data_IF_246526497875
#
_entry.id   IF_246526497875
#
_cell.length_a   1.000
_cell.length_b   1.000
_cell.length_c   1.000
_cell.angle_alpha   90.00
_cell.angle_beta   90.00
_cell.angle_gamma   90.00
#
_symmetry.space_group_name_H-M   'P 1'
#
loop_
_entity.id
_entity.type
_entity.pdbx_description
1 polymer ?
#
# COMPACT_ATOMS: atom_id res chain seq x y z
N UNK A 1 -3.40 -3.68 7.35
CA UNK A 1 -2.23 -3.60 8.27
C UNK A 1 -1.66 -2.27 8.02
N UNK A 2 -0.44 -1.56 9.19
CA UNK A 2 0.11 -0.43 8.65
C UNK A 2 1.36 -1.39 7.94
N UNK A 3 2.15 -0.45 6.85
CA UNK A 3 3.33 -1.08 6.27
C UNK A 3 3.88 0.39 5.73
N UNK A 4 5.34 0.13 5.22
CA UNK A 4 5.81 1.22 4.35
C UNK A 4 5.98 0.29 2.96
N UNK A 5 5.19 0.90 1.82
CA UNK A 5 5.82 0.76 0.69
C UNK A 5 6.59 1.65 -0.19
N UNK A 6 7.32 0.98 -0.88
CA UNK A 6 8.44 1.67 -1.88
C UNK A 6 7.69 1.23 -3.42
N UNK A 7 8.27 2.37 -4.17
CA UNK A 7 7.16 2.31 -5.36
C UNK A 7 8.52 1.84 -6.79
N UNK A 8 7.89 1.20 -7.24
CA UNK A 8 8.88 0.74 -8.52
C UNK A 8 9.38 1.63 -9.92
N UNK A 9 8.70 2.91 -9.86
CA UNK A 9 8.72 3.54 -10.90
C UNK A 9 10.10 4.41 -10.52
N UNK A 10 9.92 4.60 -9.01
CA UNK A 10 10.58 6.05 -8.25
C UNK A 10 11.24 5.12 -6.96
N UNK A 11 12.28 4.71 -7.47
CA UNK A 11 13.42 4.22 -6.08
C UNK A 11 13.55 4.96 -4.53
N UNK A 12 13.92 4.92 -3.53
CA UNK A 12 13.51 5.81 -2.54
C UNK A 12 12.10 6.51 -2.04
N UNK A 13 11.05 6.35 -3.10
CA UNK A 13 10.17 7.26 -2.21
C UNK A 13 9.24 5.93 -1.72
N UNK A 14 9.06 6.21 -0.69
CA UNK A 14 8.22 5.28 0.61
C UNK A 14 6.79 6.09 1.05
N UNK A 15 5.77 5.65 1.44
CA UNK A 15 4.61 5.75 2.00
C UNK A 15 4.58 4.47 3.03
N UNK A 16 4.16 5.54 3.82
CA UNK A 16 3.44 5.10 5.37
C UNK A 16 1.99 4.95 5.10
N UNK A 17 1.64 3.70 4.92
CA UNK A 17 0.13 3.67 4.07
C UNK A 17 -0.63 1.91 4.98
N UNK A 18 -1.70 1.98 4.46
CA UNK A 18 -2.47 0.58 4.64
C UNK A 18 -2.27 -0.21 3.79
N UNK A 19 -2.27 -1.62 4.26
CA UNK A 19 -2.38 -2.38 3.06
C UNK A 19 -3.50 -3.23 3.25
N UNK A 20 -4.51 -3.80 2.81
CA UNK A 20 -5.93 -3.73 2.70
C UNK A 20 -6.76 -4.94 1.76
N UNK A 21 -7.51 -5.80 2.34
CA UNK A 21 -7.78 -6.91 1.63
C UNK A 21 -6.79 -8.27 1.66
N UNK A 22 -6.22 -8.34 2.92
CA UNK A 22 -4.92 -8.97 2.75
C UNK A 22 -4.95 -9.43 4.65
N UNK A 23 -4.64 -10.84 4.76
CA UNK A 23 -4.67 -11.58 6.46
C UNK A 23 -2.75 -11.10 6.75
N UNK A 24 -2.75 -10.33 7.89
CA UNK A 24 -1.40 -10.50 8.39
C UNK A 24 -0.40 -11.08 8.40
N UNK A 25 -1.22 -12.60 8.04
CA UNK A 25 -0.13 -13.30 8.13
C UNK A 25 0.43 -13.85 6.82
N UNK A 26 -0.13 -13.61 5.71
CA UNK A 26 -0.17 -13.15 4.28
C UNK A 26 1.09 -12.58 4.02
N UNK A 27 1.17 -11.40 4.51
CA UNK A 27 2.16 -10.42 4.07
C UNK A 27 3.75 -10.43 4.79
N UNK A 28 4.69 -10.24 3.78
CA UNK A 28 5.95 -10.57 3.57
C UNK A 28 6.97 -9.19 2.61
N UNK A 29 7.80 -9.12 3.47
CA UNK A 29 8.79 -7.82 2.63
C UNK A 29 8.97 -8.39 1.21
N UNK A 30 8.88 -7.52 0.41
CA UNK A 30 8.91 -7.70 -1.42
C UNK A 30 7.40 -8.38 -1.72
N UNK A 31 6.98 -8.09 -1.03
CA UNK A 31 5.56 -8.90 -1.72
C UNK A 31 4.40 -7.52 -2.45
N UNK A 32 4.45 -7.83 -3.87
CA UNK A 32 4.11 -7.01 -4.95
C UNK A 32 2.63 -6.61 -4.09
N UNK A 33 2.31 -5.30 -4.56
CA UNK A 33 1.50 -4.49 -3.99
C UNK A 33 0.97 -3.69 -4.89
N UNK A 34 -0.72 -3.34 -5.34
CA UNK A 34 -1.16 -2.18 -6.22
C UNK A 34 -1.41 -1.21 -5.56
N UNK A 35 -1.18 -0.08 -6.12
CA UNK A 35 -2.33 1.41 -5.33
C UNK A 35 -3.25 1.10 -5.70
N UNK A 36 -4.48 1.40 -4.69
CA UNK A 36 -6.01 1.48 -4.84
C UNK A 36 -6.13 3.04 -4.20
N UNK A 37 -6.65 3.80 -4.77
CA UNK A 37 -7.04 5.26 -4.12
C UNK A 37 -8.61 5.08 -3.40
N UNK A 38 -8.95 5.24 -2.37
CA UNK A 38 -9.85 5.29 -2.02
C UNK A 38 -10.51 6.80 -1.68
N UNK A 39 -11.06 7.66 -1.90
CA UNK A 39 -12.16 8.86 -2.18
C UNK A 39 -12.32 8.84 -0.34
N UNK A 40 -12.33 9.51 0.37
CA UNK A 40 -12.30 10.43 1.92
C UNK A 40 -12.69 11.81 2.18
N UNK A 41 -13.75 11.72 2.36
CA UNK A 41 -14.42 13.40 2.29
C UNK A 41 -13.75 14.15 0.56
N UNK A 42 -12.72 14.74 0.73
CA UNK A 42 -12.53 15.94 -0.37
C UNK A 42 -11.22 15.56 -0.77
N UNK A 43 -10.59 14.47 -0.12
CA UNK A 43 -9.19 13.78 -0.41
C UNK A 43 -9.18 12.19 -0.51
N UNK A 44 -8.24 12.09 -1.34
CA UNK A 44 -7.96 10.70 -1.82
C UNK A 44 -7.01 10.61 -1.60
N UNK A 45 -7.08 8.99 -0.81
CA UNK A 45 -5.77 8.55 -0.20
C UNK A 45 -5.20 7.09 -0.43
N UNK A 46 -3.95 6.87 -0.90
CA UNK A 46 -3.51 6.15 -1.34
C UNK A 46 -3.13 4.98 -0.59
N UNK A 47 -3.85 3.58 -0.97
CA UNK A 47 -3.98 2.76 -0.13
C UNK A 47 -3.31 1.17 -1.21
N UNK A 48 -3.13 0.68 -0.21
CA UNK A 48 -2.82 -0.48 -1.08
C UNK A 48 -3.17 -1.85 -1.42
N UNK A 49 -3.38 -3.08 -1.90
CA UNK A 49 -3.97 -4.33 -2.07
C UNK A 49 -3.08 -5.37 -2.57
N UNK A 50 -2.93 -6.56 -1.75
CA UNK A 50 -1.88 -7.68 -2.63
C UNK A 50 -2.01 -7.79 -4.25
N UNK A 51 -1.54 -7.93 -5.63
CA UNK A 51 -1.26 -7.70 -6.37
C UNK A 51 -2.23 -9.20 -6.94
#
# INVERSE_FOLDING_TARGET
MIAIVELEEQPGLRFVTNIEDVDVDEVFIGMPVRVRFRQEDDVWLPLFTKE
#
